data_IF_688636202447
#
_entry.id   IF_688636202447
#
_cell.length_a   1.000
_cell.length_b   1.000
_cell.length_c   1.000
_cell.angle_alpha   90.00
_cell.angle_beta   90.00
_cell.angle_gamma   90.00
#
_symmetry.space_group_name_H-M   'P 1'
#
loop_
_entity.id
_entity.type
_entity.pdbx_description
1 polymer ?
#
# COMPACT_ATOMS: atom_id res chain seq x y z
N UNK A 1 14.61 -7.56 5.10
CA UNK A 1 13.24 -7.48 6.37
C UNK A 1 13.61 -8.38 6.92
N UNK A 2 13.43 -8.89 8.30
CA UNK A 2 13.21 -10.39 8.94
C UNK A 2 12.13 -10.25 9.99
N UNK A 3 12.48 -11.36 10.89
CA UNK A 3 11.79 -11.74 12.24
C UNK A 3 12.03 -10.66 13.30
N UNK A 4 13.50 -10.43 12.95
CA UNK A 4 13.99 -9.67 13.93
C UNK A 4 13.82 -8.27 13.92
N UNK A 5 12.45 -7.61 13.62
CA UNK A 5 11.52 -6.30 13.52
C UNK A 5 12.01 -5.25 13.07
N UNK A 6 13.75 -5.71 11.95
CA UNK A 6 13.96 -4.73 11.60
C UNK A 6 13.85 -4.44 10.05
N UNK A 7 14.70 -2.99 9.65
CA UNK A 7 14.33 -3.13 8.17
C UNK A 7 15.88 -2.74 8.45
N UNK A 8 16.76 -3.37 7.25
CA UNK A 8 17.99 -3.44 7.06
C UNK A 8 18.65 -2.76 5.84
N UNK A 9 19.59 -1.83 5.52
CA UNK A 9 19.77 -1.33 3.98
C UNK A 9 21.35 -1.84 3.82
N UNK A 10 21.48 -2.76 2.47
CA UNK A 10 22.62 -3.40 2.39
C UNK A 10 23.40 -2.30 0.96
N UNK A 11 24.46 -2.43 1.08
CA UNK A 11 25.49 -1.69 0.13
C UNK A 11 26.38 -2.74 -0.46
N UNK A 12 25.85 -3.63 -1.33
CA UNK A 12 27.21 -4.57 -1.88
C UNK A 12 28.28 -4.23 -2.44
N UNK A 13 28.66 -3.14 -2.59
CA UNK A 13 30.22 -2.72 -2.70
C UNK A 13 30.92 -2.94 -1.41
N UNK A 14 30.18 -2.92 -0.48
CA UNK A 14 30.79 -2.91 1.07
C UNK A 14 31.75 -4.66 1.11
N UNK A 15 32.82 -4.29 1.53
CA UNK A 15 33.39 -5.78 1.91
C UNK A 15 32.91 -6.30 2.86
N UNK A 16 32.19 -5.50 3.78
CA UNK A 16 32.04 -6.15 5.36
C UNK A 16 30.31 -6.48 4.85
N UNK A 17 29.95 -7.62 4.81
CA UNK A 17 28.83 -8.23 4.80
C UNK A 17 27.98 -8.85 6.15
N UNK A 18 28.47 -8.32 7.18
CA UNK A 18 27.70 -8.71 8.68
C UNK A 18 27.01 -7.58 8.88
N UNK A 19 27.44 -5.84 7.99
CA UNK A 19 27.00 -4.90 8.83
C UNK A 19 26.19 -4.37 7.63
N UNK A 20 25.16 -4.03 7.91
CA UNK A 20 24.20 -3.13 7.35
C UNK A 20 24.77 -1.94 7.10
N UNK A 21 24.32 -0.80 6.23
CA UNK A 21 24.82 0.43 5.96
C UNK A 21 23.82 0.83 7.22
N UNK A 22 22.69 0.79 7.17
CA UNK A 22 21.44 1.21 7.96
C UNK A 22 20.81 0.12 8.42
N UNK A 23 20.01 0.51 10.15
CA UNK A 23 19.70 -1.05 10.67
C UNK A 23 18.96 -0.22 11.75
N UNK A 24 17.86 -0.31 11.32
CA UNK A 24 16.27 0.69 12.05
C UNK A 24 15.33 -0.91 12.58
N UNK A 25 14.49 -0.32 13.59
CA UNK A 25 13.84 -1.14 14.20
C UNK A 25 12.03 -0.43 13.49
N UNK A 26 11.76 -1.65 12.56
CA UNK A 26 11.33 -1.07 11.78
C UNK A 26 9.38 -1.02 12.51
N UNK A 27 9.35 -2.20 12.91
CA UNK A 27 7.81 -2.78 13.71
C UNK A 27 8.14 -3.39 14.57
N UNK A 28 6.95 -3.33 15.74
CA UNK A 28 6.89 -3.57 16.80
C UNK A 28 6.71 -5.87 16.92
N UNK A 29 6.92 -5.81 15.91
CA UNK A 29 6.38 -7.30 15.36
C UNK A 29 7.21 -7.74 13.98
N UNK A 30 7.22 -8.87 13.64
CA UNK A 30 7.69 -9.12 12.31
C UNK A 30 8.04 -8.40 11.19
N UNK A 31 8.61 -8.55 10.21
CA UNK A 31 8.78 -7.92 9.36
C UNK A 31 8.64 -8.32 7.64
N UNK A 32 7.52 -8.82 6.93
CA UNK A 32 7.33 -9.82 6.34
C UNK A 32 7.85 -10.03 5.26
N UNK A 33 7.52 -8.45 4.37
CA UNK A 33 7.92 -7.94 3.36
C UNK A 33 8.53 -6.55 2.99
N UNK A 34 9.18 -6.06 2.01
CA UNK A 34 8.82 -4.65 1.65
C UNK A 34 8.78 -4.27 0.28
N UNK A 35 8.77 -3.04 -0.27
CA UNK A 35 8.67 -2.84 -1.77
C UNK A 35 9.21 -1.34 -2.01
N UNK A 36 9.90 -1.20 -2.52
CA UNK A 36 10.82 0.17 -3.17
C UNK A 36 9.85 0.95 -4.07
N UNK A 37 9.57 2.18 -3.81
CA UNK A 37 8.74 3.00 -4.73
C UNK A 37 9.30 3.34 -6.20
N UNK A 38 8.71 2.71 -7.05
CA UNK A 38 9.17 2.98 -8.69
C UNK A 38 9.34 3.88 -9.16
N UNK A 39 8.91 5.29 -8.80
CA UNK A 39 8.92 6.58 -9.17
C UNK A 39 9.43 7.82 -8.27
N UNK A 40 9.87 7.05 -6.47
CA UNK A 40 10.78 8.05 -5.62
C UNK A 40 11.81 7.22 -5.50
N UNK A 41 13.14 7.70 -5.31
CA UNK A 41 14.39 6.92 -4.93
C UNK A 41 14.51 6.94 -3.76
N UNK A 42 13.87 7.33 -2.53
CA UNK A 42 14.12 7.32 -1.18
C UNK A 42 13.08 6.78 -0.86
N UNK A 43 11.65 6.34 -1.57
CA UNK A 43 10.21 5.97 -0.55
C UNK A 43 10.52 4.42 -0.82
N UNK A 44 10.22 4.00 0.29
CA UNK A 44 9.85 2.43 0.28
C UNK A 44 8.78 2.26 1.72
N UNK A 45 8.10 1.19 1.57
CA UNK A 45 7.15 0.41 2.12
C UNK A 45 7.38 -0.99 2.99
N UNK A 46 7.07 -1.09 4.51
CA UNK A 46 7.50 -2.29 5.05
C UNK A 46 5.71 -3.28 5.66
N UNK A 47 5.73 -4.31 5.62
CA UNK A 47 4.37 -5.09 5.72
C UNK A 47 4.75 -5.68 6.62
N UNK A 48 4.19 -6.13 7.99
CA UNK A 48 4.72 -6.63 9.14
C UNK A 48 3.09 -7.40 9.65
N UNK A 49 3.75 -8.59 11.01
CA UNK A 49 2.61 -9.19 11.55
C UNK A 49 1.85 -8.49 12.74
N UNK A 50 2.59 -7.26 12.73
CA UNK A 50 2.04 -6.11 13.78
C UNK A 50 0.32 -5.14 13.37
N UNK A 51 0.11 -5.89 11.77
CA UNK A 51 -1.12 -5.57 10.81
C UNK A 51 -0.91 -4.13 10.76
N UNK A 52 0.39 -3.39 10.36
CA UNK A 52 0.61 -2.17 9.39
C UNK A 52 1.76 -1.86 8.57
N UNK A 53 0.97 -1.23 7.48
CA UNK A 53 2.61 -0.87 6.55
C UNK A 53 3.05 0.35 7.03
N UNK A 54 4.74 0.04 7.28
CA UNK A 54 4.95 1.62 7.78
C UNK A 54 5.69 2.03 6.44
N UNK A 55 5.60 3.67 5.81
CA UNK A 55 6.20 4.22 5.16
C UNK A 55 7.31 4.48 5.72
N UNK A 56 9.09 4.90 5.11
CA UNK A 56 9.98 5.26 4.86
C UNK A 56 10.42 5.75 3.80
N UNK A 57 11.30 7.24 4.60
CA UNK A 57 12.38 7.85 3.95
C UNK A 57 13.33 7.00 4.25
N UNK A 58 13.98 7.06 2.74
CA UNK A 58 15.80 6.52 2.96
C UNK A 58 16.67 7.83 3.88
N UNK A 59 16.44 8.90 3.53
CA UNK A 59 17.18 9.86 3.87
C UNK A 59 16.79 9.99 5.32
N UNK A 60 16.06 9.69 5.77
CA UNK A 60 16.28 9.72 7.35
C UNK A 60 15.16 8.14 7.68
N UNK A 61 15.80 6.93 7.99
CA UNK A 61 15.19 5.92 8.31
C UNK A 61 14.92 6.06 10.06
N UNK A 62 15.27 6.96 11.07
CA UNK A 62 14.89 7.15 12.24
C UNK A 62 13.33 7.05 12.75
N UNK A 63 12.81 7.77 11.74
CA UNK A 63 11.20 8.17 12.03
C UNK A 63 10.54 7.04 10.83
N UNK A 64 9.52 6.80 10.86
CA UNK A 64 8.84 6.33 10.00
C UNK A 64 8.03 7.30 9.56
N UNK A 65 7.70 7.53 7.94
CA UNK A 65 7.10 8.72 7.84
C UNK A 65 5.18 8.69 8.02
N UNK A 66 5.05 7.81 7.67
CA UNK A 66 3.63 7.31 7.93
C UNK A 66 3.32 5.55 8.73
N UNK A 67 2.38 5.46 8.83
CA UNK A 67 1.51 4.00 9.29
C UNK A 67 0.08 4.03 9.02
N UNK A 68 0.11 3.15 7.79
CA UNK A 68 -1.56 2.24 7.37
C UNK A 68 -1.87 1.33 8.20
N UNK A 69 -2.96 1.91 8.66
CA UNK A 69 -3.66 0.91 9.23
C UNK A 69 -5.00 0.68 9.46
N UNK A 70 -5.44 -0.62 8.69
CA UNK A 70 -7.13 -1.13 8.72
C UNK A 70 -6.72 -2.56 8.46
N UNK A 71 -5.78 -3.63 7.86
CA UNK A 71 -5.66 -4.84 8.31
C UNK A 71 -6.10 -5.32 9.81
N UNK A 72 -6.82 -6.38 9.94
CA UNK A 72 -7.03 -7.28 10.98
C UNK A 72 -6.10 -7.95 11.66
N UNK A 73 -5.09 -8.81 10.59
CA UNK A 73 -4.06 -9.55 11.32
C UNK A 73 -2.45 -9.48 10.34
N UNK A 74 -1.57 -9.91 10.33
CA UNK A 74 -0.55 -9.93 9.62
C UNK A 74 -0.52 -10.04 8.71
N UNK A 75 0.65 -9.09 7.58
CA UNK A 75 0.47 -8.70 6.30
C UNK A 75 1.88 -9.25 5.86
N UNK A 76 1.57 -9.85 4.92
CA UNK A 76 2.82 -11.25 3.94
C UNK A 76 2.78 -10.24 2.78
N UNK A 77 2.41 -9.77 2.25
CA UNK A 77 2.76 -8.72 0.87
C UNK A 77 2.23 -7.31 1.08
N UNK A 78 3.38 -6.30 0.47
CA UNK A 78 3.22 -5.46 -0.48
C UNK A 78 3.70 -4.97 -1.50
N UNK A 79 2.84 -4.02 -2.38
CA UNK A 79 3.30 -3.73 -3.72
C UNK A 79 3.35 -2.40 -4.33
N UNK A 80 4.13 -1.62 -4.41
CA UNK A 80 3.69 -0.53 -5.06
C UNK A 80 3.11 -0.54 -6.84
N UNK A 81 1.91 0.15 -6.71
CA UNK A 81 1.15 0.45 -8.07
C UNK A 81 2.34 0.79 -9.53
N UNK A 82 2.44 -0.08 -10.54
CA UNK A 82 3.43 0.58 -11.66
C UNK A 82 2.89 1.19 -12.74
N UNK A 83 2.22 2.07 -11.95
CA UNK A 83 1.23 3.17 -12.83
C UNK A 83 1.01 4.11 -12.31
N UNK A 84 0.92 4.30 -10.98
CA UNK A 84 0.64 5.37 -9.70
C UNK A 84 1.63 5.38 -8.79
N UNK A 85 2.21 6.78 -8.55
CA UNK A 85 3.61 7.07 -7.41
C UNK A 85 2.80 7.04 -6.22
N UNK A 86 1.36 7.67 -5.77
CA UNK A 86 0.92 7.35 -4.59
C UNK A 86 0.31 6.04 -4.56
N UNK A 87 0.22 5.19 -4.90
CA UNK A 87 -0.78 4.25 -4.45
C UNK A 87 0.02 2.78 -4.39
N UNK A 88 -0.18 2.12 -3.29
CA UNK A 88 0.25 0.63 -3.37
C UNK A 88 -0.69 -0.68 -2.54
N UNK A 89 -0.19 -1.43 -2.45
CA UNK A 89 -1.29 -2.42 -1.73
C UNK A 89 -0.73 -3.32 -1.21
N UNK A 90 -1.54 -3.80 -0.10
CA UNK A 90 -0.88 -4.88 0.80
C UNK A 90 -2.03 -6.19 1.01
N UNK A 91 -1.66 -7.31 1.66
CA UNK A 91 -2.40 -8.32 1.37
C UNK A 91 -2.18 -9.30 2.99
N UNK A 92 -2.57 -10.12 3.76
CA UNK A 92 -2.47 -10.21 4.82
C UNK A 92 -3.51 -11.39 5.14
N UNK A 93 -3.09 -12.30 6.28
CA UNK A 93 -4.24 -13.37 6.88
C UNK A 93 -5.17 -12.83 7.30
N UNK A 94 -5.94 -11.81 7.68
CA UNK A 94 -7.41 -11.36 7.22
C UNK A 94 -7.87 -11.51 5.91
N UNK A 95 -7.26 -11.81 4.67
CA UNK A 95 -7.94 -12.29 3.33
C UNK A 95 -8.41 -11.26 2.60
N UNK A 96 -8.23 -10.06 2.97
CA UNK A 96 -8.35 -8.55 2.35
C UNK A 96 -7.12 -8.63 1.74
N UNK A 97 -7.37 -7.59 0.73
CA UNK A 97 -6.00 -6.95 0.39
C UNK A 97 -6.89 -5.23 0.27
N UNK A 98 -5.71 -4.60 0.68
CA UNK A 98 -5.95 -3.40 0.51
C UNK A 98 -5.73 -2.30 -0.30
N UNK A 99 -5.97 -1.25 -0.77
CA UNK A 99 -5.39 -0.66 -1.63
C UNK A 99 -5.42 0.84 -1.03
N UNK A 100 -4.04 1.68 -0.99
CA UNK A 100 -4.29 2.58 -0.46
C UNK A 100 -3.51 3.81 -1.50
N UNK A 101 -4.09 5.08 -0.87
CA UNK A 101 -3.42 6.34 -1.59
C UNK A 101 -2.86 7.14 -0.84
N UNK A 102 -1.47 7.34 -1.27
CA UNK A 102 -0.85 8.12 0.04
C UNK A 102 -1.45 9.88 -0.33
N UNK A 103 -1.71 10.12 -1.61
CA UNK A 103 -2.44 11.52 -1.46
C UNK A 103 -3.20 11.98 -0.60
N UNK A 104 -4.02 11.41 -0.28
CA UNK A 104 -5.05 11.66 0.54
C UNK A 104 -4.78 11.26 2.39
N UNK A 105 -3.43 11.42 2.80
CA UNK A 105 -3.02 11.05 4.08
C UNK A 105 -3.60 12.27 4.61
N UNK A 106 -4.16 12.60 5.48
CA UNK A 106 -4.60 13.44 6.70
C UNK A 106 -5.71 14.51 6.00
N UNK A 107 -6.33 13.44 5.29
CA UNK A 107 -7.39 14.42 4.46
C UNK A 107 -8.53 14.30 5.41
N UNK A 108 -9.28 15.45 5.48
CA UNK A 108 -10.87 15.82 6.60
C UNK A 108 -12.10 15.00 5.91
N UNK A 109 -12.04 13.48 7.06
CA UNK A 109 -13.16 12.57 7.13
C UNK A 109 -14.01 13.12 7.50
N UNK A 110 -15.39 12.78 7.59
CA UNK A 110 -16.96 12.32 8.28
C UNK A 110 -16.18 11.93 9.61
N UNK A 111 -16.89 11.64 11.01
CA UNK A 111 -17.54 10.55 11.65
C UNK A 111 -17.51 9.18 11.01
N UNK A 112 -18.55 9.45 9.76
CA UNK A 112 -19.06 7.80 9.51
C UNK A 112 -18.02 7.20 8.53
N UNK A 113 -17.38 8.07 8.00
CA UNK A 113 -16.18 7.63 7.04
C UNK A 113 -15.15 6.49 7.86
N UNK A 114 -14.46 7.83 8.47
CA UNK A 114 -13.42 7.25 9.97
C UNK A 114 -14.02 6.04 10.51
N UNK A 115 -15.13 5.54 10.75
CA UNK A 115 -15.05 4.08 11.39
C UNK A 115 -14.70 3.06 9.87
N UNK A 116 -14.72 3.15 8.71
CA UNK A 116 -14.37 2.20 7.50
C UNK A 116 -12.67 2.39 7.31
N UNK A 117 -12.49 3.28 8.27
CA UNK A 117 -10.71 3.36 8.21
C UNK A 117 -10.58 4.55 7.45
N UNK A 118 -8.60 5.28 7.84
CA UNK A 118 -8.23 6.30 7.21
C UNK A 118 -8.23 6.80 6.03
N UNK A 119 -8.33 8.13 5.83
CA UNK A 119 -8.81 8.64 4.42
C UNK A 119 -7.92 8.04 3.26
N UNK A 120 -6.36 7.64 3.68
CA UNK A 120 -5.91 6.79 2.50
C UNK A 120 -6.08 5.55 2.42
N UNK A 121 -7.10 4.39 3.52
CA UNK A 121 -7.64 3.56 2.82
C UNK A 121 -8.42 3.57 1.28
N UNK A 122 -7.58 3.36 0.28
CA UNK A 122 -8.54 3.70 -1.44
C UNK A 122 -9.76 2.57 -0.95
N UNK A 123 -8.92 0.75 -1.21
CA UNK A 123 -10.28 -0.43 -1.22
C UNK A 123 -9.45 -1.52 -0.82
N UNK A 124 -10.80 -2.12 -0.28
CA UNK A 124 -10.66 -3.14 0.00
C UNK A 124 -11.46 -4.46 -0.57
N UNK A 125 -10.31 -5.08 -1.20
CA UNK A 125 -10.79 -6.44 -1.95
C UNK A 125 -11.15 -7.37 -0.82
N UNK A 126 -12.46 -8.05 -1.16
CA UNK A 126 -13.13 -8.91 -0.07
C UNK A 126 -13.66 -10.23 -0.70
N UNK A 127 -13.01 -10.18 -1.88
CA UNK A 127 -13.37 -11.15 -3.05
C UNK A 127 -12.42 -12.68 -2.22
N UNK A 128 -11.49 -13.03 -1.59
CA UNK A 128 -10.76 -14.15 -1.34
C UNK A 128 -11.51 -15.07 0.42
N UNK A 129 -11.15 -15.86 0.47
CA UNK A 129 -12.17 -16.63 1.76
C UNK A 129 -10.95 -17.07 2.59
N UNK A 130 -9.74 -17.53 2.09
CA UNK A 130 -8.87 -17.85 2.99
C UNK A 130 -7.09 -16.76 2.54
N UNK A 131 -6.54 -17.18 3.96
CA UNK A 131 -5.12 -16.28 3.14
C UNK A 131 -4.46 -15.76 1.83
N UNK A 132 -4.67 -14.73 1.35
CA UNK A 132 -3.79 -14.21 0.52
C UNK A 132 -2.40 -14.95 0.65
N UNK A 133 -1.75 -15.21 -0.50
CA UNK A 133 -0.30 -15.83 -0.27
C UNK A 133 0.28 -15.26 -1.04
N UNK A 134 0.14 -14.23 -1.98
CA UNK A 134 0.22 -13.48 -2.89
C UNK A 134 -0.59 -12.83 -3.97
N UNK A 135 0.04 -11.60 -4.59
CA UNK A 135 -0.74 -10.53 -5.79
C UNK A 135 0.51 -9.69 -6.34
N UNK A 136 -0.26 -9.56 -7.13
CA UNK A 136 0.66 -8.65 -8.32
C UNK A 136 -0.38 -7.51 -9.18
N UNK A 137 0.50 -6.54 -9.31
CA UNK A 137 -0.60 -5.63 -10.67
C UNK A 137 0.23 -6.00 -11.80
N UNK A 138 -0.64 -5.84 -12.38
CA UNK A 138 -0.79 -6.17 -13.88
C UNK A 138 0.06 -4.54 -14.14
N UNK A 139 1.37 -4.59 -14.93
CA UNK A 139 2.30 -4.08 -15.71
C UNK A 139 1.74 -3.17 -16.81
N UNK A 140 0.79 -3.69 -17.36
CA UNK A 140 0.25 -3.22 -18.67
C UNK A 140 -1.26 -2.48 -18.65
N UNK A 141 -1.97 -3.20 -17.87
CA UNK A 141 -3.35 -2.52 -17.68
C UNK A 141 -3.77 -1.98 -16.01
N UNK A 142 -3.53 -0.49 -16.25
CA UNK A 142 -3.83 0.60 -14.44
C UNK A 142 -4.86 -0.43 -13.99
N UNK A 143 -4.91 -0.36 -12.62
CA UNK A 143 -6.09 -1.09 -11.67
C UNK A 143 -6.09 -2.70 -11.90
N UNK A 144 -5.65 -3.38 -12.67
CA UNK A 144 -6.19 -4.68 -12.40
C UNK A 144 -4.42 -5.43 -11.82
N UNK A 145 -5.35 -6.30 -10.50
CA UNK A 145 -4.63 -7.03 -9.96
C UNK A 145 -4.89 -8.87 -9.94
N UNK A 146 -4.12 -9.48 -10.07
CA UNK A 146 -3.72 -11.06 -9.66
C UNK A 146 -3.55 -11.10 -8.48
N UNK A 147 -4.30 -11.78 -7.46
CA UNK A 147 -4.32 -12.11 -6.24
C UNK A 147 -4.61 -13.55 -6.01
N UNK A 148 -3.72 -14.60 -5.09
CA UNK A 148 -4.20 -15.84 -5.09
C UNK A 148 -3.63 -16.23 -3.52
N UNK A 149 -4.70 -17.04 -3.71
CA UNK A 149 -4.80 -17.68 -1.53
C UNK A 149 -4.75 -19.20 -1.56
N UNK A 150 -4.17 -19.51 -0.26
CA UNK A 150 -4.30 -21.06 -0.01
C UNK A 150 -5.68 -22.14 0.01
N UNK A 151 -6.49 -21.77 -0.18
CA UNK A 151 -7.66 -22.07 -1.07
C UNK A 151 -7.70 -22.65 -2.41
N UNK A 152 -6.89 -22.34 -2.81
CA UNK A 152 -6.26 -22.30 -4.33
C UNK A 152 -7.23 -21.78 -4.74
N UNK A 153 -7.50 -20.25 -4.84
CA UNK A 153 -8.34 -19.47 -5.36
C UNK A 153 -7.09 -18.67 -6.02
N UNK A 154 -7.53 -18.34 -7.28
CA UNK A 154 -6.75 -17.20 -8.18
C UNK A 154 -7.85 -16.28 -8.75
N UNK A 155 -7.75 -15.20 -8.49
CA UNK A 155 -8.62 -14.14 -8.41
C UNK A 155 -8.01 -13.03 -9.88
N UNK A 156 -8.17 -12.77 -10.48
CA UNK A 156 -8.20 -11.19 -11.40
C UNK A 156 -9.09 -10.64 -11.40
N UNK A 157 -8.77 -8.92 -10.82
CA UNK A 157 -9.93 -8.19 -10.40
C UNK A 157 -9.61 -6.71 -11.18
N UNK A 158 -10.39 -6.14 -11.19
CA UNK A 158 -10.06 -4.58 -11.40
C UNK A 158 -10.85 -3.34 -10.60
N UNK A 159 -10.57 -2.48 -9.75
CA UNK A 159 -11.27 -2.12 -9.10
C UNK A 159 -12.46 -0.80 -9.78
N UNK A 160 -13.33 -0.52 -9.58
CA UNK A 160 -14.61 -0.11 -10.82
C UNK A 160 -13.78 1.85 -10.72
N UNK A 161 -13.57 2.48 -11.68
CA UNK A 161 -12.95 3.62 -11.92
C UNK A 161 -13.52 4.69 -10.93
N UNK A 162 -14.96 5.06 -10.90
CA UNK A 162 -15.47 5.96 -9.63
C UNK A 162 -14.93 5.33 -8.37
N UNK A 163 -14.00 5.00 -7.73
CA UNK A 163 -13.23 4.85 -6.67
C UNK A 163 -11.97 5.36 -6.77
N UNK A 164 -11.46 5.61 -7.82
CA UNK A 164 -10.03 5.84 -7.88
C UNK A 164 -9.79 7.16 -8.75
N UNK A 165 -11.49 7.97 -9.50
CA UNK A 165 -11.52 8.87 -9.89
C UNK A 165 -12.52 10.20 -9.31
N UNK A 166 -11.86 11.14 -8.96
CA UNK A 166 -12.18 12.47 -8.26
C UNK A 166 -13.08 13.11 -8.84
N UNK A 167 -13.22 12.79 -10.45
CA UNK A 167 -14.35 13.43 -11.10
C UNK A 167 -15.44 13.81 -10.59
N UNK A 168 -15.56 14.96 -9.71
CA UNK A 168 -17.26 15.03 -9.57
C UNK A 168 -18.04 15.62 -10.77
N UNK A 169 -18.89 14.50 -10.95
CA UNK A 169 -19.73 14.76 -11.62
C UNK A 169 -20.94 16.10 -12.45
N UNK A 170 -20.48 16.73 -11.00
CA UNK A 170 -21.01 18.32 -11.05
C UNK A 170 -20.14 19.12 -11.78
N UNK A 171 -19.23 19.21 -12.54
CA UNK A 171 -18.16 20.26 -12.58
C UNK A 171 -18.68 20.75 -13.76
N UNK A 172 -19.13 20.24 -14.73
CA UNK A 172 -19.54 20.76 -16.48
C UNK A 172 -20.24 21.40 -15.99
N UNK A 173 -20.08 22.79 -15.70
CA UNK A 173 -20.92 24.39 -16.45
C UNK A 173 -21.22 24.29 -17.54
N UNK A 174 -21.87 23.95 -18.33
CA UNK A 174 -22.01 24.85 -19.50
C UNK A 174 -22.02 26.22 -19.93
N UNK A 175 -21.10 26.70 -20.25
CA UNK A 175 -21.10 28.24 -20.29
C UNK A 175 -21.81 29.16 -21.59
N UNK A 176 -23.15 28.47 -21.96
CA UNK A 176 -24.15 28.91 -22.51
C UNK A 176 -25.27 29.18 -21.85
N UNK A 177 -25.44 30.30 -21.64
CA UNK A 177 -26.63 30.98 -21.07
C UNK A 177 -26.75 33.20 -21.24
N UNK A 178 -25.88 33.85 -22.46
CA UNK A 178 -26.06 35.02 -22.61
C UNK A 178 -26.52 35.42 -24.06
N UNK A 179 -28.02 35.00 -23.75
CA UNK A 179 -28.87 35.25 -24.99
C UNK A 179 -29.80 36.20 -24.85
N UNK A 180 -29.76 37.34 -24.93
CA UNK A 180 -30.89 38.86 -25.38
C UNK A 180 -31.94 38.36 -24.72
#
# INVERSE_FOLDING_TARGET
VADDQKLMIWDTRSNNTSKPSHSVDAHTAEVNCLSFNPYSEFILATGSADKTVALWDLRNLKLKLHSFESHKDEIFQVQWSPHNETILASSGTDRRLNVWDLSKIGEEQSPEDAEDGPPELLFIHGGHTAKISDFSWNPNEPWVICSVSEDNIMQVWQMAENIYNDEDPEGSVDPEGQGS
#
